data_IF_265904463874
#
_entry.id   IF_265904463874
#
_cell.length_a   1.000
_cell.length_b   1.000
_cell.length_c   1.000
_cell.angle_alpha   90.00
_cell.angle_beta   90.00
_cell.angle_gamma   90.00
#
_symmetry.space_group_name_H-M   'P 1'
#
loop_
_entity.id
_entity.type
_entity.pdbx_description
1 polymer ?
#
# COMPACT_ATOMS: atom_id res chain seq x y z
N UNK A 1 -27.53 -0.65 3.29
CA UNK A 1 -27.06 -0.12 3.21
C UNK A 1 -27.62 1.48 3.71
N UNK A 2 -27.96 1.98 4.94
CA UNK A 2 -28.91 2.44 5.11
C UNK A 2 -27.96 4.15 5.42
N UNK A 3 -27.10 4.20 5.30
CA UNK A 3 -26.33 5.59 5.77
C UNK A 3 -25.32 5.76 4.68
N UNK A 4 -24.96 5.36 3.84
CA UNK A 4 -24.19 5.65 2.84
C UNK A 4 -24.62 6.55 1.52
N UNK A 5 -24.02 7.69 1.10
CA UNK A 5 -24.17 8.14 0.06
C UNK A 5 -24.12 7.23 -1.05
N UNK A 6 -24.83 8.01 -2.09
CA UNK A 6 -25.67 7.08 -3.49
C UNK A 6 -24.07 7.56 -4.42
N UNK A 7 -23.14 6.33 -4.66
CA UNK A 7 -22.15 7.02 -5.51
C UNK A 7 -22.11 5.98 -6.57
N UNK A 8 -21.51 6.43 -7.73
CA UNK A 8 -21.30 5.85 -8.55
C UNK A 8 -20.02 4.73 -9.07
N UNK A 9 -18.88 4.94 -7.98
CA UNK A 9 -17.65 4.14 -7.84
C UNK A 9 -16.88 4.73 -6.81
N UNK A 10 -16.29 3.65 -6.24
CA UNK A 10 -15.11 3.89 -5.15
C UNK A 10 -14.27 3.35 -4.97
N UNK A 11 -12.61 4.05 -4.81
CA UNK A 11 -11.45 3.86 -5.24
C UNK A 11 -11.53 3.14 -4.04
N UNK A 12 -10.46 2.19 -3.58
CA UNK A 12 -10.25 1.21 -2.62
C UNK A 12 -8.35 1.30 -2.96
N UNK A 13 -8.24 2.60 -1.68
CA UNK A 13 -6.96 2.64 -1.29
C UNK A 13 -6.78 2.00 -0.06
N UNK A 14 -6.03 0.81 0.12
CA UNK A 14 -5.69 -0.41 0.68
C UNK A 14 -5.02 -0.85 0.99
N UNK A 15 -3.98 -1.45 1.80
CA UNK A 15 -2.87 -2.21 2.03
C UNK A 15 -1.63 -1.58 2.89
N UNK A 16 -1.74 -0.40 2.88
CA UNK A 16 -0.15 0.69 3.84
C UNK A 16 0.01 -0.25 5.24
N UNK A 17 -1.52 -0.12 5.77
CA UNK A 17 -1.35 -0.45 7.23
C UNK A 17 -1.69 -1.69 7.29
N UNK A 18 -1.77 -2.56 6.18
CA UNK A 18 -1.74 -4.21 6.32
C UNK A 18 -0.60 -4.96 5.88
N UNK A 19 0.26 -4.23 5.45
CA UNK A 19 1.88 -4.85 5.56
C UNK A 19 2.27 -4.60 6.45
N UNK A 20 2.18 -3.71 7.26
CA UNK A 20 2.87 -3.33 8.87
C UNK A 20 3.35 -3.75 9.79
N UNK A 21 4.28 -3.70 10.58
CA UNK A 21 4.80 -5.17 11.50
C UNK A 21 4.48 -3.93 13.08
N UNK A 22 4.48 -5.06 14.39
CA UNK A 22 4.42 -4.96 15.75
C UNK A 22 6.06 -4.62 15.41
N UNK A 23 6.19 -3.67 15.60
CA UNK A 23 7.67 -2.81 15.15
C UNK A 23 8.60 -3.56 17.08
N UNK A 24 7.72 -3.10 17.74
CA UNK A 24 8.05 -3.35 19.50
C UNK A 24 8.61 -5.04 19.48
N UNK A 25 7.64 -5.99 19.09
CA UNK A 25 7.64 -7.07 19.10
C UNK A 25 9.32 -7.40 18.39
N UNK A 26 9.35 -7.12 17.06
CA UNK A 26 10.49 -6.92 16.29
C UNK A 26 11.68 -6.53 16.93
N UNK A 27 11.15 -5.67 17.31
CA UNK A 27 12.74 -5.10 18.18
C UNK A 27 12.93 -6.21 19.28
N UNK A 28 11.96 -6.83 20.09
CA UNK A 28 12.14 -7.35 21.43
C UNK A 28 12.86 -8.81 20.64
N UNK A 29 12.38 -9.38 19.95
CA UNK A 29 12.60 -10.86 19.25
C UNK A 29 13.28 -10.86 17.96
N UNK A 30 14.25 -10.29 17.28
CA UNK A 30 14.39 -10.28 15.95
C UNK A 30 14.46 -11.75 15.45
N UNK A 31 15.14 -12.72 16.35
CA UNK A 31 15.66 -13.80 15.76
C UNK A 31 14.30 -14.82 15.63
N UNK A 32 13.11 -14.50 15.66
CA UNK A 32 11.95 -15.20 15.10
C UNK A 32 11.08 -14.61 13.94
N UNK A 33 10.67 -14.93 13.06
CA UNK A 33 9.46 -14.76 12.22
C UNK A 33 8.67 -14.08 12.95
N UNK A 34 7.95 -12.96 12.57
CA UNK A 34 7.15 -12.06 12.66
C UNK A 34 6.18 -11.97 11.22
N UNK A 35 4.66 -11.93 11.55
CA UNK A 35 3.78 -11.57 10.80
C UNK A 35 3.27 -10.04 10.43
N UNK A 36 2.70 -9.83 9.42
CA UNK A 36 2.57 -8.41 9.17
C UNK A 36 1.24 -8.32 9.79
N UNK A 37 0.51 -6.84 10.01
CA UNK A 37 -0.28 -7.23 10.64
C UNK A 37 -1.94 -7.80 10.04
N UNK A 38 -2.03 -7.64 8.90
CA UNK A 38 -2.36 -8.23 8.05
C UNK A 38 -1.72 -9.25 6.76
N UNK A 39 -2.07 -11.08 7.10
CA UNK A 39 -1.24 -11.64 6.23
C UNK A 39 -1.71 -11.43 4.89
N UNK A 40 -1.15 -11.99 3.98
CA UNK A 40 -1.26 -11.36 2.71
C UNK A 40 -2.62 -12.12 2.03
N UNK A 41 -2.68 -13.09 2.40
CA UNK A 41 -3.61 -13.95 2.01
C UNK A 41 -4.96 -13.61 3.00
N UNK A 42 -5.20 -12.84 3.84
CA UNK A 42 -6.07 -12.24 4.66
C UNK A 42 -6.33 -10.96 3.77
N UNK A 43 -5.44 -10.26 3.16
CA UNK A 43 -5.68 -8.86 2.83
C UNK A 43 -6.53 -9.03 1.34
N UNK A 44 -5.79 -10.22 0.66
CA UNK A 44 -6.65 -10.37 -0.46
C UNK A 44 -7.71 -10.77 -0.54
N UNK A 45 -8.45 -11.66 0.38
CA UNK A 45 -9.49 -12.14 0.87
C UNK A 45 -10.35 -11.23 0.96
N UNK A 46 -9.97 -10.19 1.83
CA UNK A 46 -10.50 -9.05 2.32
C UNK A 46 -10.64 -8.29 0.98
N UNK A 47 -10.03 -8.33 0.09
CA UNK A 47 -9.86 -6.97 -0.61
C UNK A 47 -10.82 -7.40 -1.99
N UNK A 48 -10.91 -8.92 -2.32
CA UNK A 48 -11.91 -9.83 -3.19
C UNK A 48 -13.34 -9.42 -2.56
N UNK A 49 -13.72 -9.70 -1.31
CA UNK A 49 -14.88 -9.01 -0.71
C UNK A 49 -15.46 -7.89 -0.66
N UNK A 50 -14.99 -6.70 -0.43
CA UNK A 50 -15.32 -5.57 -0.52
C UNK A 50 -15.64 -5.14 -2.16
N UNK A 51 -14.76 -5.70 -3.15
CA UNK A 51 -15.20 -5.74 -4.12
C UNK A 51 -16.39 -6.69 -4.91
N UNK A 52 -16.84 -7.71 -4.33
CA UNK A 52 -17.48 -8.14 -4.47
C UNK A 52 -18.82 -7.73 -3.50
N UNK A 53 -19.01 -6.95 -2.74
CA UNK A 53 -19.77 -6.01 -2.03
C UNK A 53 -20.02 -4.63 -2.80
N UNK A 54 -19.51 -4.69 -2.94
CA UNK A 54 -19.37 -2.86 -3.69
C UNK A 54 -20.11 -3.17 -5.22
N UNK A 55 -19.70 -4.41 -5.89
CA UNK A 55 -20.64 -4.48 -7.33
C UNK A 55 -22.31 -5.27 -6.78
N UNK A 56 -22.20 -5.71 -5.88
CA UNK A 56 -23.94 -6.61 -5.59
C UNK A 56 -24.72 -5.47 -5.16
N UNK A 57 -24.38 -4.27 -4.94
CA UNK A 57 -25.13 -2.61 -4.72
C UNK A 57 -24.82 -2.12 -6.02
N UNK A 58 -24.78 -2.65 -7.10
CA UNK A 58 -23.99 -1.72 -8.44
C UNK A 58 -23.28 -0.36 -8.56
N UNK A 59 -22.40 -0.46 -7.03
CA UNK A 59 -21.38 0.01 -6.95
C UNK A 59 -19.98 -0.27 -8.16
N UNK A 60 -19.16 0.95 -8.88
CA UNK A 60 -17.91 0.28 -10.02
C UNK A 60 -16.75 0.48 -8.82
N UNK A 61 -16.26 -0.58 -8.26
CA UNK A 61 -14.84 -0.59 -7.49
C UNK A 61 -13.64 -0.12 -8.43
N UNK A 62 -12.92 0.40 -8.30
CA UNK A 62 -11.94 1.30 -8.57
C UNK A 62 -10.52 0.84 -7.60
N UNK A 63 -9.38 -0.62 -8.35
CA UNK A 63 -8.64 0.07 -6.87
C UNK A 63 -7.30 0.41 -7.49
N UNK A 64 -6.18 1.25 -6.24
CA UNK A 64 -5.19 1.56 -6.77
C UNK A 64 -3.90 1.33 -6.12
N UNK A 65 -3.04 0.99 -6.71
CA UNK A 65 -1.77 0.34 -5.88
C UNK A 65 -1.15 1.09 -5.02
N UNK A 66 -0.45 0.90 -4.24
CA UNK A 66 0.15 1.77 -3.11
C UNK A 66 1.30 2.85 -3.61
N UNK A 67 1.18 3.80 -3.11
CA UNK A 67 2.68 4.79 -3.01
C UNK A 67 4.02 3.63 -2.71
N UNK A 68 5.49 4.00 -3.28
CA UNK A 68 6.05 3.34 -2.71
C UNK A 68 7.13 3.69 -1.44
N UNK A 69 7.56 3.32 -0.70
CA UNK A 69 7.85 3.99 0.58
C UNK A 69 9.18 4.57 1.18
N UNK A 70 10.04 5.23 1.77
CA UNK A 70 11.36 5.11 1.62
C UNK A 70 11.97 4.49 2.72
N UNK A 71 12.89 3.40 2.80
CA UNK A 71 13.07 2.49 3.80
C UNK A 71 13.80 3.44 4.46
N UNK A 72 14.28 3.78 4.18
CA UNK A 72 15.87 5.05 5.45
C UNK A 72 15.14 5.22 6.75
N UNK A 73 14.05 6.66 5.83
CA UNK A 73 13.48 7.67 6.84
C UNK A 73 12.44 6.69 7.56
N UNK A 74 11.53 5.57 6.96
CA UNK A 74 10.26 5.09 7.72
C UNK A 74 11.21 3.93 9.03
N UNK A 75 12.23 3.57 8.38
CA UNK A 75 13.21 3.01 9.72
C UNK A 75 13.56 3.76 10.88
N UNK A 76 14.00 4.91 10.12
CA UNK A 76 14.24 6.30 11.25
C UNK A 76 12.75 6.34 12.07
N UNK A 77 11.67 7.06 11.70
CA UNK A 77 10.61 7.00 11.84
C UNK A 77 10.00 6.07 12.94
N UNK A 78 10.40 4.57 12.46
CA UNK A 78 10.24 3.52 13.45
C UNK A 78 11.31 3.82 15.19
N UNK A 79 11.92 3.89 14.38
CA UNK A 79 12.90 4.10 15.75
C UNK A 79 12.88 5.21 16.83
N UNK A 80 12.39 6.27 16.06
CA UNK A 80 12.24 7.42 17.04
C UNK A 80 12.16 7.41 18.38
N UNK A 81 11.50 6.71 18.83
CA UNK A 81 11.00 6.24 20.29
C UNK A 81 11.47 5.48 21.61
N UNK A 82 13.28 5.00 20.48
CA UNK A 82 13.96 4.30 21.07
C UNK A 82 14.11 2.89 21.16
N UNK A 83 12.90 2.70 20.02
CA UNK A 83 13.10 0.95 19.56
C UNK A 83 14.84 0.58 18.84
N UNK A 84 14.91 -0.67 19.17
CA UNK A 84 16.36 -1.12 18.79
C UNK A 84 16.48 -1.31 17.26
N UNK A 85 17.33 -0.07 16.95
CA UNK A 85 17.27 -0.44 14.98
C UNK A 85 18.46 -1.37 14.84
N UNK A 86 19.28 -1.66 15.81
CA UNK A 86 19.96 -3.16 15.16
C UNK A 86 19.18 -4.21 15.35
N UNK A 87 18.25 -4.64 16.31
CA UNK A 87 17.63 -5.76 15.82
C UNK A 87 16.62 -5.83 15.10
N UNK A 88 15.87 -4.34 14.81
CA UNK A 88 14.95 -4.18 13.07
C UNK A 88 15.73 -4.71 12.58
N UNK A 89 17.05 -3.95 12.61
CA UNK A 89 17.58 -4.27 10.87
C UNK A 89 18.19 -5.43 10.50
N UNK A 90 18.57 -6.66 11.86
CA UNK A 90 18.72 -7.92 11.97
C UNK A 90 17.80 -8.65 11.48
N UNK A 91 16.53 -8.39 12.09
CA UNK A 91 15.62 -9.49 11.27
C UNK A 91 15.13 -8.83 10.21
N UNK A 92 15.08 -8.20 9.68
CA UNK A 92 15.06 -7.30 8.13
C UNK A 92 15.75 -8.00 7.37
N UNK A 93 17.34 -8.11 7.89
CA UNK A 93 18.35 -8.22 6.73
C UNK A 93 18.86 -7.97 6.04
N UNK A 94 17.76 -6.70 5.49
CA UNK A 94 18.07 -5.83 4.47
C UNK A 94 17.22 -4.79 5.11
N UNK A 95 17.76 -3.20 5.05
CA UNK A 95 17.34 -2.04 4.91
C UNK A 95 15.55 -2.26 4.41
N UNK A 96 16.10 -2.54 2.88
CA UNK A 96 15.14 -2.06 2.02
C UNK A 96 14.11 -3.20 1.76
N UNK A 97 14.33 -4.48 2.82
CA UNK A 97 13.11 -5.99 2.93
C UNK A 97 11.55 -4.67 3.39
N UNK A 98 11.61 -3.48 4.53
CA UNK A 98 10.95 -3.02 4.52
C UNK A 98 10.10 -2.73 3.61
N UNK A 99 10.38 -1.77 2.50
CA UNK A 99 9.99 -1.47 1.30
C UNK A 99 9.71 -2.43 0.16
N UNK A 100 10.17 -3.23 -0.20
CA UNK A 100 9.79 -4.53 -0.80
C UNK A 100 8.82 -5.41 -0.26
N UNK A 101 8.70 -5.65 1.31
CA UNK A 101 7.50 -6.00 1.56
C UNK A 101 6.30 -5.48 1.51
N UNK A 102 6.23 -3.86 1.26
CA UNK A 102 4.86 -3.42 1.44
C UNK A 102 5.11 -3.03 -0.46
N UNK A 103 5.49 -3.21 -1.20
CA UNK A 103 5.65 -3.55 -3.15
C UNK A 103 4.87 -4.69 -3.25
N UNK A 104 5.05 -6.36 -2.68
CA UNK A 104 4.23 -7.08 -2.70
C UNK A 104 2.82 -7.00 -1.96
N UNK A 105 2.18 -6.39 -1.41
CA UNK A 105 1.01 -5.87 -1.19
C UNK A 105 0.32 -5.00 -2.42
N UNK A 106 1.21 -3.97 -2.63
CA UNK A 106 0.42 -3.52 -3.98
C UNK A 106 0.55 -4.17 -5.23
N UNK A 107 1.73 -5.04 -5.37
CA UNK A 107 1.71 -6.47 -6.45
C UNK A 107 0.28 -7.65 -6.24
N UNK A 108 -0.13 -7.29 -4.85
CA UNK A 108 -1.15 -8.23 -5.02
C UNK A 108 -2.36 -7.61 -4.63
N UNK A 109 -2.48 -5.92 -5.23
CA UNK A 109 -3.63 -5.06 -5.27
C UNK A 109 -4.12 -5.45 -6.98
N UNK A 110 -3.10 -5.46 -7.91
CA UNK A 110 -2.82 -5.35 -9.28
C UNK A 110 -3.15 -6.71 -9.29
N UNK A 111 -2.50 -8.12 -8.85
CA UNK A 111 -3.01 -8.91 -9.10
C UNK A 111 -4.67 -9.54 -8.96
N UNK A 112 -5.12 -8.87 -7.74
CA UNK A 112 -6.75 -8.74 -7.80
C UNK A 112 -7.56 -8.16 -8.56
N UNK A 113 -7.01 -6.96 -9.30
CA UNK A 113 -7.48 -6.25 -9.98
C UNK A 113 -7.90 -7.33 -11.41
N UNK A 114 -6.89 -7.74 -11.70
CA UNK A 114 -6.62 -8.87 -13.01
C UNK A 114 -7.45 -10.09 -12.89
N UNK A 115 -7.68 -10.62 -11.90
CA UNK A 115 -8.52 -11.78 -11.58
C UNK A 115 -9.88 -11.40 -11.36
N UNK A 116 -9.83 -10.32 -10.92
CA UNK A 116 -11.21 -9.86 -10.26
C UNK A 116 -11.93 -8.88 -11.76
N UNK A 117 -11.60 -8.58 -12.70
CA UNK A 117 -11.61 -7.64 -13.83
C UNK A 117 -11.82 -6.35 -13.18
N UNK A 118 -11.21 -6.28 -12.49
CA UNK A 118 -11.66 -4.67 -11.96
C UNK A 118 -10.88 -3.23 -11.85
N UNK A 119 -11.34 -2.36 -12.52
CA UNK A 119 -10.47 -0.89 -12.35
C UNK A 119 -9.06 -0.88 -11.80
N UNK A 120 -7.94 -0.27 -12.63
CA UNK A 120 -6.84 -0.52 -11.69
C UNK A 120 -6.04 1.06 -11.72
N UNK A 121 -6.02 1.79 -11.18
CA UNK A 121 -5.55 3.04 -11.05
C UNK A 121 -3.76 2.99 -10.42
N UNK A 122 -2.65 2.59 -11.07
CA UNK A 122 -1.11 2.45 -10.68
C UNK A 122 -0.72 4.06 -10.91
N UNK A 123 -0.79 4.09 -9.40
CA UNK A 123 -0.09 5.31 -9.15
C UNK A 123 1.72 4.80 -8.94
N UNK A 124 1.69 3.42 -8.15
CA UNK A 124 3.35 3.28 -7.65
C UNK A 124 4.18 3.33 -9.30
N UNK A 125 3.89 3.71 -10.22
CA UNK A 125 4.54 3.50 -11.67
C UNK A 125 4.63 4.99 -11.76
N UNK A 126 3.43 6.02 -11.16
CA UNK A 126 4.09 7.13 -11.49
C UNK A 126 5.19 7.74 -10.53
N UNK A 127 5.31 7.21 -9.14
CA UNK A 127 6.53 7.40 -8.57
C UNK A 127 7.50 7.14 -8.89
N UNK A 128 7.54 5.81 -9.08
CA UNK A 128 9.27 5.12 -9.21
C UNK A 128 9.61 5.82 -10.75
N UNK A 129 8.92 6.19 -11.85
CA UNK A 129 9.26 6.98 -12.74
C UNK A 129 9.89 8.17 -12.49
N UNK A 130 9.89 8.43 -11.67
CA UNK A 130 10.80 9.96 -10.98
C UNK A 130 12.58 9.25 -10.82
N UNK A 131 13.22 9.75 -10.80
CA UNK A 131 14.80 10.02 -10.54
C UNK A 131 14.81 10.40 -8.77
N UNK A 132 14.09 11.60 -8.31
CA UNK A 132 13.67 11.82 -6.98
C UNK A 132 12.46 11.57 -6.54
N UNK A 133 12.22 10.18 -6.63
CA UNK A 133 11.11 9.73 -5.92
C UNK A 133 10.56 9.75 -4.31
N UNK A 134 11.85 9.94 -3.39
CA UNK A 134 11.95 10.26 -2.31
C UNK A 134 11.53 11.52 -1.74
N UNK A 135 11.80 12.61 -2.73
CA UNK A 135 11.30 13.83 -2.59
C UNK A 135 9.89 13.71 -2.59
N UNK A 136 9.22 12.92 -3.37
CA UNK A 136 7.45 13.16 -2.78
C UNK A 136 7.04 12.72 -1.22
N UNK A 137 7.76 11.56 -0.92
CA UNK A 137 7.61 11.17 0.32
C UNK A 137 7.74 11.98 1.45
N UNK A 138 6.99 12.38 2.79
CA UNK A 138 7.43 12.77 3.87
C UNK A 138 8.56 12.34 4.88
N UNK A 139 8.63 12.77 5.60
CA UNK A 139 10.00 12.95 6.50
C UNK A 139 9.50 11.18 7.45
N UNK A 140 8.01 11.28 7.67
CA UNK A 140 8.53 9.74 8.04
C UNK A 140 8.77 8.49 7.34
N UNK A 141 8.19 8.42 6.00
CA UNK A 141 9.10 7.47 5.13
C UNK A 141 7.98 6.93 4.47
N UNK A 142 6.90 7.27 4.64
CA UNK A 142 5.41 6.39 4.30
C UNK A 142 4.45 7.74 3.60
N UNK A 143 4.04 8.79 4.43
CA UNK A 143 3.01 9.32 3.70
C UNK A 143 3.65 10.34 2.41
N UNK A 144 2.93 10.44 1.28
CA UNK A 144 3.49 11.24 0.07
C UNK A 144 2.95 12.65 0.73
N UNK A 145 4.12 13.41 0.33
CA UNK A 145 3.82 15.08 0.86
C UNK A 145 2.83 15.19 0.06
N UNK A 146 3.38 17.29 -0.25
CA UNK A 146 2.16 17.96 -0.72
C UNK A 146 2.34 17.61 -2.57
N UNK A 147 3.81 17.66 -3.17
CA UNK A 147 4.69 17.00 -4.45
C UNK A 147 3.83 15.69 -4.53
N UNK A 148 4.03 14.29 -3.68
CA UNK A 148 3.65 13.55 -3.90
C UNK A 148 1.88 13.52 -4.19
N UNK A 149 1.25 13.80 -3.75
CA UNK A 149 -0.25 13.75 -4.02
C UNK A 149 -0.59 14.92 -5.14
N UNK A 150 -0.13 15.75 -5.88
CA UNK A 150 -0.20 16.22 -6.43
C UNK A 150 -0.29 15.62 -7.92
N UNK A 151 1.34 14.55 -7.77
CA UNK A 151 1.37 13.50 -7.96
C UNK A 151 0.10 12.48 -8.44
N UNK A 152 -0.36 12.16 -7.47
CA UNK A 152 -1.51 11.15 -7.66
C UNK A 152 -2.81 11.92 -8.24
N UNK A 153 -3.21 13.36 -7.75
CA UNK A 153 -3.99 13.93 -8.29
C UNK A 153 -4.00 13.73 -9.83
N UNK A 154 -2.46 14.19 -10.68
CA UNK A 154 -2.45 14.02 -11.76
C UNK A 154 -2.72 13.10 -12.50
N UNK A 155 -2.48 11.57 -12.03
CA UNK A 155 -2.46 9.83 -12.06
C UNK A 155 -4.01 10.01 -11.71
N UNK A 156 -4.67 10.17 -11.07
CA UNK A 156 -6.28 10.20 -11.20
C UNK A 156 -7.18 10.86 -12.16
N UNK A 157 -6.58 12.12 -13.06
CA UNK A 157 -7.07 12.76 -13.47
C UNK A 157 -6.78 12.24 -15.30
N UNK A 158 -5.55 11.93 -15.46
CA UNK A 158 -5.27 11.40 -16.50
C UNK A 158 -6.09 10.14 -16.98
N UNK A 159 -6.77 9.31 -15.84
CA UNK A 159 -6.47 8.09 -15.94
C UNK A 159 -7.79 7.65 -16.68
N UNK A 160 -7.24 7.31 -18.68
CA UNK A 160 -7.40 6.42 -19.24
C UNK A 160 -7.82 4.85 -18.08
N UNK A 161 -9.41 4.43 -17.76
CA UNK A 161 -8.86 3.37 -17.26
C UNK A 161 -8.47 2.49 -17.97
N UNK A 162 -7.62 1.90 -17.19
CA UNK A 162 -7.26 0.21 -17.84
C UNK A 162 -8.24 -0.93 -18.02
N UNK A 163 -9.02 -0.99 -19.07
CA UNK A 163 -9.84 -1.76 -18.98
C UNK A 163 -9.50 -3.23 -19.49
N UNK A 164 -9.38 -3.72 -17.94
CA UNK A 164 -8.80 -5.88 -18.32
C UNK A 164 -9.81 -6.39 -19.03
N UNK A 165 -9.79 -6.92 -19.93
CA UNK A 165 -10.74 -7.58 -21.07
C UNK A 165 -11.50 -8.74 -20.19
N UNK A 166 -12.65 -8.84 -20.55
CA UNK A 166 -13.11 -10.36 -19.96
C UNK A 166 -12.64 -11.49 -20.14
#
# INVERSE_FOLDING_TARGET
IAKGIGCDSVLLEYGGNDCDFLWDEVAAQPDIDHLPKTPLENFESTLKDMIAQLKSIHVVPVLMTLPPIDSVRYLYHICRKGLDRANIIKWLGDIHNIERRQELYSLRVATVALETHTQLIDIRSGFLARKDCSSLICADGIHPNAKGHALIMELLADHHVVKIPA
#
